data_IF_590035535884
#
_entry.id   IF_590035535884
#
_cell.length_a   1.000
_cell.length_b   1.000
_cell.length_c   1.000
_cell.angle_alpha   90.00
_cell.angle_beta   90.00
_cell.angle_gamma   90.00
#
_symmetry.space_group_name_H-M   'P 1'
#
loop_
_entity.id
_entity.type
_entity.pdbx_description
1 polymer ?
#
# COMPACT_ATOMS: atom_id res chain seq x y z
N UNK A 1 2.96 49.60 -7.82
CA UNK A 1 2.08 48.53 -8.60
C UNK A 1 3.15 47.34 -9.12
N UNK A 2 4.07 47.57 -9.71
CA UNK A 2 5.23 46.21 -10.20
C UNK A 2 5.95 45.56 -9.54
N UNK A 3 6.28 46.07 -7.98
CA UNK A 3 6.68 46.03 -6.85
C UNK A 3 5.91 44.85 -6.48
N UNK A 4 4.38 45.30 -6.48
CA UNK A 4 3.09 44.18 -5.68
C UNK A 4 3.29 43.03 -6.57
N UNK A 5 3.26 43.60 -7.86
CA UNK A 5 2.84 42.03 -8.86
C UNK A 5 4.01 41.21 -8.46
N UNK A 6 5.20 41.72 -8.41
CA UNK A 6 6.54 40.36 -8.07
C UNK A 6 6.42 39.99 -6.90
N UNK A 7 5.74 40.98 -6.03
CA UNK A 7 5.84 39.97 -4.39
C UNK A 7 4.40 38.60 -4.89
N UNK A 8 3.37 39.10 -5.20
CA UNK A 8 2.18 37.88 -5.58
C UNK A 8 2.76 36.91 -6.17
N UNK A 9 3.61 37.21 -7.69
CA UNK A 9 3.96 36.29 -8.36
C UNK A 9 4.77 34.89 -7.27
N UNK A 10 5.61 35.76 -6.66
CA UNK A 10 6.80 35.21 -5.64
C UNK A 10 6.12 34.24 -4.53
N UNK A 11 4.66 34.82 -4.29
CA UNK A 11 3.91 34.03 -3.25
C UNK A 11 3.59 33.18 -3.54
N UNK A 12 2.69 33.24 -4.83
CA UNK A 12 1.90 31.82 -5.80
C UNK A 12 2.74 30.86 -6.10
N UNK A 13 3.93 31.18 -6.46
CA UNK A 13 5.05 30.11 -7.04
C UNK A 13 5.99 29.03 -5.33
N UNK A 14 5.72 29.71 -4.40
CA UNK A 14 6.32 29.49 -3.33
C UNK A 14 4.78 28.49 -2.70
N UNK A 15 3.52 29.35 -2.63
CA UNK A 15 2.09 28.18 -2.38
C UNK A 15 1.72 26.85 -3.60
N UNK A 16 2.53 27.43 -4.75
CA UNK A 16 2.55 26.36 -5.41
C UNK A 16 3.66 25.02 -5.12
N UNK A 17 4.53 24.87 -5.06
CA UNK A 17 5.91 24.10 -4.58
C UNK A 17 5.20 23.60 -2.74
N UNK A 18 4.30 23.83 -2.32
CA UNK A 18 4.10 23.29 -0.97
C UNK A 18 2.94 21.97 -1.09
N UNK A 19 2.22 22.12 -2.40
CA UNK A 19 1.15 20.98 -2.85
C UNK A 19 1.59 19.95 -3.22
N UNK A 20 3.00 19.09 -3.32
CA UNK A 20 3.44 17.88 -3.51
C UNK A 20 3.87 16.94 -2.70
N UNK A 21 3.35 16.84 -1.48
CA UNK A 21 4.27 15.80 -0.66
C UNK A 21 2.88 15.19 0.06
N UNK A 22 2.66 14.51 -1.32
CA UNK A 22 1.38 13.42 -0.80
C UNK A 22 2.01 11.76 -0.52
N UNK A 23 3.38 11.68 0.15
CA UNK A 23 3.41 10.30 0.02
C UNK A 23 2.98 9.28 1.22
N UNK A 24 2.43 8.66 0.13
CA UNK A 24 1.90 6.73 0.85
C UNK A 24 2.41 6.32 1.41
N UNK A 25 2.41 6.16 2.91
CA UNK A 25 3.40 5.36 3.71
C UNK A 25 2.83 4.04 3.83
N UNK A 26 2.70 3.00 2.83
CA UNK A 26 2.26 2.16 2.48
C UNK A 26 3.19 1.02 3.60
N UNK A 27 2.12 0.46 4.53
CA UNK A 27 3.02 -0.95 5.84
C UNK A 27 3.69 -2.07 4.78
N UNK A 28 4.72 -2.27 4.25
CA UNK A 28 5.16 -3.39 3.48
C UNK A 28 6.07 -3.90 4.60
N UNK A 29 6.37 -5.08 4.37
CA UNK A 29 7.28 -6.06 4.67
C UNK A 29 7.73 -7.02 4.05
N UNK A 30 9.03 -7.15 4.00
CA UNK A 30 9.96 -8.18 3.04
C UNK A 30 9.45 -9.32 3.96
N UNK A 31 9.61 -10.67 3.07
CA UNK A 31 9.60 -12.19 3.96
C UNK A 31 11.13 -12.59 2.91
N UNK A 32 11.61 -13.10 3.59
CA UNK A 32 12.59 -13.79 2.82
C UNK A 32 12.54 -15.21 2.46
N UNK A 33 12.81 -15.27 1.45
CA UNK A 33 12.20 -16.84 0.59
C UNK A 33 12.99 -18.09 1.95
N UNK A 34 11.78 -19.29 1.47
CA UNK A 34 12.50 -20.69 2.80
C UNK A 34 11.90 -21.75 1.63
N UNK A 35 12.35 -22.65 2.54
CA UNK A 35 11.77 -24.22 1.89
C UNK A 35 10.47 -24.91 2.49
N UNK A 36 9.38 -25.26 1.91
CA UNK A 36 8.59 -25.81 2.87
C UNK A 36 8.26 -26.98 3.40
N UNK A 37 7.99 -27.51 4.11
CA UNK A 37 7.83 -29.10 4.81
C UNK A 37 7.95 -30.03 3.52
N UNK A 38 7.21 -29.72 2.33
CA UNK A 38 7.14 -30.41 1.19
C UNK A 38 8.29 -30.21 0.28
N UNK A 39 9.32 -29.85 0.72
CA UNK A 39 10.57 -29.51 -0.43
C UNK A 39 9.96 -28.30 -1.09
N UNK A 40 9.33 -27.46 -1.62
CA UNK A 40 8.57 -26.59 -2.03
C UNK A 40 9.34 -25.10 -1.74
N UNK A 41 10.36 -24.60 -3.12
CA UNK A 41 10.61 -23.67 -2.70
C UNK A 41 9.91 -22.17 -2.54
N UNK A 42 9.82 -21.44 -1.83
CA UNK A 42 9.45 -19.78 -2.10
C UNK A 42 10.06 -19.19 -1.99
N UNK A 43 9.96 -18.31 -3.18
CA UNK A 43 10.92 -17.10 -3.47
C UNK A 43 10.63 -15.72 -2.04
N UNK A 44 11.70 -14.77 -2.49
CA UNK A 44 10.91 -13.61 -1.40
C UNK A 44 10.29 -12.59 -1.77
N UNK A 45 9.30 -12.34 -0.91
CA UNK A 45 8.33 -11.38 -1.71
C UNK A 45 8.02 -10.18 -0.68
N UNK A 46 7.17 -9.58 -1.29
CA UNK A 46 6.64 -8.58 -0.40
C UNK A 46 5.34 -8.85 0.13
N UNK A 47 4.75 -8.39 1.73
CA UNK A 47 3.60 -8.53 1.88
C UNK A 47 3.14 -7.08 2.60
N UNK A 48 1.73 -7.40 3.06
CA UNK A 48 0.77 -5.94 4.07
C UNK A 48 1.41 -6.28 5.36
N UNK A 49 1.96 -5.56 5.83
CA UNK A 49 2.30 -5.60 7.50
C UNK A 49 0.75 -6.22 8.49
N UNK A 50 1.26 -7.63 9.25
CA UNK A 50 0.51 -7.83 9.63
C UNK A 50 -0.85 -7.07 10.64
N UNK A 51 -1.92 -6.99 10.62
CA UNK A 51 -2.51 -6.63 11.56
C UNK A 51 -4.26 -7.27 11.32
N UNK A 52 -5.08 -6.75 12.45
CA UNK A 52 -6.87 -7.54 12.46
C UNK A 52 -7.54 -7.60 11.41
N UNK A 53 -6.85 -6.47 10.67
CA UNK A 53 -7.61 -5.80 9.09
C UNK A 53 -7.63 -7.20 7.86
N UNK A 54 -8.81 -7.25 7.26
CA UNK A 54 -8.72 -7.96 6.02
C UNK A 54 -8.32 -7.65 4.73
N UNK A 55 -9.38 -6.11 4.94
CA UNK A 55 -9.62 -5.60 3.53
C UNK A 55 -8.71 -4.87 2.65
N UNK A 56 -7.70 -4.69 3.77
CA UNK A 56 -6.61 -3.74 3.29
C UNK A 56 -5.25 -4.70 2.46
N UNK A 57 -5.89 -6.03 2.88
CA UNK A 57 -4.76 -7.03 1.89
C UNK A 57 -4.95 -7.07 0.33
N UNK A 58 -3.30 -7.09 -0.10
CA UNK A 58 -3.69 -7.69 -2.01
C UNK A 58 -4.66 -8.56 -2.27
N UNK A 59 -4.63 -9.70 -1.40
CA UNK A 59 -5.96 -10.90 -2.21
C UNK A 59 -7.15 -10.47 -1.83
N UNK A 60 -7.64 -8.78 -1.15
CA UNK A 60 -8.50 -8.74 -0.65
C UNK A 60 -9.90 -8.27 -2.37
N UNK A 61 -10.86 -8.07 -2.45
CA UNK A 61 -11.76 -7.73 -3.62
C UNK A 61 -11.54 -6.77 -3.80
N UNK A 62 -11.40 -5.70 -4.70
CA UNK A 62 -11.27 -4.42 -5.08
C UNK A 62 -9.96 -4.22 -5.22
N UNK A 63 -9.02 -4.51 -4.43
CA UNK A 63 -7.69 -4.49 -4.34
C UNK A 63 -6.74 -4.95 -5.34
N UNK A 64 -5.50 -4.04 -5.48
CA UNK A 64 -4.50 -4.72 -6.59
C UNK A 64 -3.23 -4.75 -5.67
N UNK A 65 -2.36 -5.84 -6.05
CA UNK A 65 -1.10 -5.88 -5.70
C UNK A 65 -0.31 -5.39 -6.47
N UNK A 66 0.35 -4.41 -6.05
CA UNK A 66 1.15 -3.37 -7.15
C UNK A 66 2.48 -4.01 -7.15
N UNK A 67 2.99 -5.15 -6.76
CA UNK A 67 4.30 -5.76 -7.42
C UNK A 67 3.67 -7.01 -8.32
N UNK A 68 2.81 -7.32 -8.67
CA UNK A 68 2.24 -8.32 -9.81
C UNK A 68 0.94 -8.19 -10.56
N UNK A 69 0.14 -6.85 -10.39
CA UNK A 69 -0.76 -6.08 -10.66
C UNK A 69 -2.21 -7.06 -10.87
N UNK A 70 -2.04 -8.57 -10.04
CA UNK A 70 -2.96 -9.17 -9.66
C UNK A 70 -4.25 -8.37 -9.15
N UNK A 71 -5.70 -8.65 -9.60
CA UNK A 71 -6.62 -7.69 -8.98
C UNK A 71 -7.15 -9.07 -7.63
N UNK A 72 -7.54 -8.49 -6.55
CA UNK A 72 -8.00 -9.50 -5.29
C UNK A 72 -8.76 -10.18 -5.33
N UNK A 73 -9.42 -10.97 -4.83
CA UNK A 73 -10.67 -11.73 -5.23
C UNK A 73 -11.21 -12.40 -3.57
N UNK A 74 -10.86 -12.09 -2.78
CA UNK A 74 -10.97 -12.69 -1.46
C UNK A 74 -11.91 -11.46 -1.01
N UNK A 75 -13.06 -12.43 0.09
CA UNK A 75 -13.84 -11.56 0.22
C UNK A 75 -13.17 -11.36 2.17
N UNK A 76 -13.39 -10.11 2.29
CA UNK A 76 -12.36 -9.91 3.46
C UNK A 76 -13.97 -9.79 4.50
N UNK A 77 -14.96 -9.76 4.21
CA UNK A 77 -15.60 -10.18 5.24
C UNK A 77 -16.80 -11.20 5.63
N UNK A 78 -16.01 -12.50 4.20
CA UNK A 78 -16.43 -13.71 4.85
C UNK A 78 -16.08 -14.47 6.30
N UNK A 79 -17.20 -14.25 7.09
CA UNK A 79 -17.28 -14.92 8.39
C UNK A 79 -16.86 -16.52 8.24
N UNK A 80 -15.28 -16.64 8.48
CA UNK A 80 -15.06 -18.59 8.33
C UNK A 80 -15.38 -18.73 10.31
N UNK A 81 -16.24 -19.82 9.85
CA UNK A 81 -16.43 -20.10 11.41
C UNK A 81 -14.75 -20.88 11.80
N UNK A 82 -14.05 -20.16 13.46
CA UNK A 82 -13.03 -20.78 13.46
C UNK A 82 -13.34 -21.92 13.69
N UNK A 83 -13.03 -23.60 13.33
CA UNK A 83 -12.33 -24.59 13.81
C UNK A 83 -12.24 -24.58 14.52
N UNK A 84 -12.73 -24.76 16.25
CA UNK A 84 -11.84 -24.61 16.97
C UNK A 84 -11.19 -26.07 17.43
N UNK A 85 -9.79 -26.29 16.96
CA UNK A 85 -9.31 -27.96 17.73
C UNK A 85 -8.96 -28.21 18.58
#
# INVERSE_FOLDING_TARGET
MKKLIFVLIVLFLAFSFSLVTASSVEALQKVKGYIKKNGTYVAPHFKSSPNKLKFDNFSAKGNINPFSGKKGTVDPFKITPKKHK
#
